data_IF_290769705827
#
_entry.id   IF_290769705827
#
_cell.length_a   1.000
_cell.length_b   1.000
_cell.length_c   1.000
_cell.angle_alpha   90.00
_cell.angle_beta   90.00
_cell.angle_gamma   90.00
#
_symmetry.space_group_name_H-M   'P 1'
#
loop_
_entity.id
_entity.type
_entity.pdbx_description
1 polymer ?
#
# COMPACT_ATOMS: atom_id res chain seq x y z
N UNK A 1 -8.99 -16.56 -7.09
CA UNK A 1 -8.14 -15.98 -5.79
C UNK A 1 -7.24 -17.00 -4.93
N UNK A 2 -7.84 -18.26 -4.42
CA UNK A 2 -7.11 -18.94 -3.13
C UNK A 2 -5.74 -18.67 -3.39
N UNK A 3 -5.49 -19.21 -4.57
CA UNK A 3 -4.05 -19.46 -4.57
C UNK A 3 -3.34 -18.07 -4.66
N UNK A 4 -3.07 -16.83 -5.10
CA UNK A 4 -2.78 -15.58 -4.81
C UNK A 4 -2.63 -15.10 -3.26
N UNK A 5 -3.50 -15.55 -2.66
CA UNK A 5 -3.56 -15.29 -1.00
C UNK A 5 -2.53 -16.19 -0.32
N UNK A 6 -2.59 -17.49 -0.82
CA UNK A 6 -1.56 -18.18 -0.41
C UNK A 6 0.10 -17.88 -0.15
N UNK A 7 0.37 -17.04 -1.34
CA UNK A 7 1.53 -16.56 -1.46
C UNK A 7 2.25 -15.57 -0.96
N UNK A 8 0.98 -14.40 0.05
CA UNK A 8 1.26 -13.71 0.84
C UNK A 8 2.02 -14.27 2.04
N UNK A 9 1.52 -15.77 2.52
CA UNK A 9 2.58 -16.30 3.78
C UNK A 9 3.71 -16.82 2.87
N UNK A 10 4.30 -17.11 1.48
CA UNK A 10 5.87 -17.10 1.63
C UNK A 10 6.74 -15.99 1.60
N UNK A 11 7.99 -16.26 2.03
CA UNK A 11 8.98 -15.02 2.13
C UNK A 11 9.00 -14.33 1.06
N UNK A 12 9.65 -13.01 0.77
CA UNK A 12 9.81 -12.93 0.16
C UNK A 12 11.59 -12.64 -0.77
N UNK A 13 11.24 -13.00 -2.43
CA UNK A 13 12.11 -13.51 -2.81
C UNK A 13 12.58 -12.46 -3.98
N UNK A 14 12.32 -10.96 -3.90
CA UNK A 14 12.59 -10.03 -4.38
C UNK A 14 14.50 -10.26 -4.47
N UNK A 15 14.84 -10.23 -5.88
CA UNK A 15 16.60 -10.22 -5.84
C UNK A 15 16.90 -9.11 -5.13
N UNK A 16 17.96 -9.38 -4.04
CA UNK A 16 18.94 -8.71 -3.48
C UNK A 16 20.31 -8.01 -4.11
N UNK A 17 20.11 -6.72 -4.38
CA UNK A 17 21.14 -5.63 -5.04
C UNK A 17 22.42 -5.61 -4.28
N UNK A 18 22.34 -5.06 -3.22
CA UNK A 18 23.36 -5.02 -2.00
C UNK A 18 22.89 -4.99 -0.48
N UNK A 19 23.95 -5.63 0.04
CA UNK A 19 23.74 -5.50 1.77
C UNK A 19 24.21 -4.66 2.15
N UNK A 20 23.88 -3.32 2.84
CA UNK A 20 24.71 -2.85 3.64
C UNK A 20 24.65 -2.45 4.93
N UNK A 21 25.75 -1.70 5.73
CA UNK A 21 25.65 -1.51 7.34
C UNK A 21 25.93 -0.25 7.13
N UNK A 22 26.20 0.72 6.84
CA UNK A 22 26.04 2.19 6.53
C UNK A 22 25.52 2.95 5.96
N UNK A 23 25.23 3.92 6.35
CA UNK A 23 24.12 5.29 5.30
C UNK A 23 24.94 5.66 4.33
N UNK A 24 26.67 5.90 4.29
CA UNK A 24 26.79 6.20 3.73
C UNK A 24 27.16 5.04 2.21
N UNK A 25 27.12 3.54 1.98
CA UNK A 25 27.21 2.94 1.27
C UNK A 25 25.70 3.04 0.57
N UNK A 26 24.58 3.11 1.50
CA UNK A 26 23.20 2.88 0.86
C UNK A 26 23.29 4.36 0.17
N UNK A 27 23.84 5.35 0.19
CA UNK A 27 23.44 6.70 -0.63
C UNK A 27 24.71 6.32 -1.68
N UNK A 28 25.69 5.74 -1.67
CA UNK A 28 26.69 5.47 -2.94
C UNK A 28 25.90 4.66 -3.91
N UNK A 29 24.94 3.24 -3.22
CA UNK A 29 24.29 2.39 -3.95
C UNK A 29 23.00 3.56 -5.06
N UNK A 30 21.92 4.45 -4.09
CA UNK A 30 20.89 5.65 -4.63
C UNK A 30 21.84 6.47 -5.45
N UNK A 31 23.17 7.02 -5.19
CA UNK A 31 23.35 8.25 -5.94
C UNK A 31 23.65 7.43 -7.93
N UNK A 32 23.70 5.75 -7.69
CA UNK A 32 24.31 5.96 -9.16
C UNK A 32 23.41 5.81 -10.23
N UNK A 33 23.67 6.83 -11.26
CA UNK A 33 22.99 7.66 -12.23
C UNK A 33 21.96 6.96 -12.94
N UNK A 34 20.90 6.13 -12.52
CA UNK A 34 20.00 5.30 -13.26
C UNK A 34 18.72 4.77 -12.19
N UNK A 35 19.32 5.71 -10.59
CA UNK A 35 18.23 5.30 -9.68
C UNK A 35 17.21 7.22 -9.60
N UNK A 36 17.27 7.97 -10.44
CA UNK A 36 16.35 9.60 -10.10
C UNK A 36 15.13 9.22 -11.00
N UNK A 37 14.14 8.63 -10.09
CA UNK A 37 12.60 8.59 -10.48
C UNK A 37 12.35 7.21 -10.10
N UNK A 38 13.00 6.22 -9.28
CA UNK A 38 12.70 5.13 -8.01
C UNK A 38 11.51 6.05 -6.71
N UNK A 39 10.41 4.42 -6.72
CA UNK A 39 9.69 4.46 -5.93
C UNK A 39 10.73 3.60 -4.59
N UNK A 40 10.95 4.04 -3.75
CA UNK A 40 11.34 3.31 -2.32
C UNK A 40 10.41 3.15 -1.45
N UNK A 41 10.61 1.80 -0.58
CA UNK A 41 10.00 1.12 0.44
C UNK A 41 10.64 0.85 1.54
N UNK A 42 10.90 1.43 2.88
CA UNK A 42 10.71 0.46 4.24
C UNK A 42 10.50 -0.64 4.40
N UNK A 43 11.03 -1.82 4.94
CA UNK A 43 10.27 -2.84 5.97
C UNK A 43 11.22 -3.26 6.55
N UNK A 44 10.88 -3.31 8.21
CA UNK A 44 11.67 -3.83 8.93
C UNK A 44 12.40 -5.36 9.21
N UNK A 45 11.42 -6.20 8.34
CA UNK A 45 12.22 -7.77 7.88
C UNK A 45 12.67 -7.54 6.59
N UNK A 46 13.81 -8.09 5.87
CA UNK A 46 14.07 -8.20 4.62
C UNK A 46 12.91 -9.69 3.90
N UNK A 47 12.59 -10.17 4.66
CA UNK A 47 11.60 -11.63 3.66
C UNK A 47 10.26 -11.18 4.21
N UNK A 48 9.57 -9.99 4.43
CA UNK A 48 8.57 -9.86 4.60
C UNK A 48 8.33 -9.59 3.07
N UNK A 49 6.92 -10.38 2.38
CA UNK A 49 6.06 -9.76 1.42
C UNK A 49 5.68 -8.28 1.20
N UNK A 50 5.24 -7.46 0.65
CA UNK A 50 4.81 -6.04 0.12
C UNK A 50 3.45 -6.83 0.76
N UNK A 51 2.62 -5.87 1.72
CA UNK A 51 1.40 -6.04 1.76
C UNK A 51 0.66 -4.48 1.69
N UNK A 52 -0.43 -4.50 1.63
CA UNK A 52 -1.36 -3.28 2.45
C UNK A 52 -1.78 -3.54 3.24
N UNK A 53 -2.03 -2.01 4.33
CA UNK A 53 -2.80 -2.05 6.09
C UNK A 53 -4.09 -2.97 5.75
N UNK A 54 -4.42 -2.92 4.90
CA UNK A 54 -6.01 -3.67 4.53
C UNK A 54 -5.19 -5.69 4.54
N UNK A 55 -4.88 -5.69 3.63
CA UNK A 55 -4.22 -7.29 3.70
C UNK A 55 -3.89 -7.71 4.71
N UNK A 56 -2.79 -7.12 5.63
CA UNK A 56 -2.66 -7.36 6.54
C UNK A 56 -4.07 -7.64 8.37
N UNK A 57 -4.87 -6.59 7.86
CA UNK A 57 -5.92 -6.08 8.91
C UNK A 57 -6.84 -7.82 8.77
N UNK A 58 -7.10 -8.11 7.46
CA UNK A 58 -7.98 -9.10 7.27
C UNK A 58 -7.52 -10.26 7.56
N UNK A 59 -6.55 -10.66 6.81
CA UNK A 59 -5.40 -12.10 7.09
C UNK A 59 -5.25 -12.48 8.64
N UNK A 60 -5.40 -13.34 8.68
CA UNK A 60 -4.45 -14.08 10.09
C UNK A 60 -3.15 -14.03 10.08
N UNK A 61 -2.33 -13.44 11.34
CA UNK A 61 -0.88 -13.54 11.06
C UNK A 61 0.00 -15.09 10.74
N UNK A 62 0.95 -14.98 10.42
CA UNK A 62 1.66 -16.60 10.33
C UNK A 62 1.72 -17.13 11.69
N UNK A 63 2.48 -16.13 12.84
CA UNK A 63 2.45 -16.86 13.73
C UNK A 63 0.71 -17.82 14.66
N UNK A 64 -0.27 -17.09 14.34
CA UNK A 64 -1.79 -17.43 14.92
C UNK A 64 -2.14 -18.58 13.62
N UNK A 65 -1.01 -18.66 12.57
CA UNK A 65 -1.75 -20.35 12.12
C UNK A 65 -0.72 -20.94 12.38
N UNK A 66 0.52 -20.94 12.74
CA UNK A 66 1.12 -21.77 12.80
C UNK A 66 1.19 -22.52 14.79
N UNK A 67 0.86 -21.21 15.72
CA UNK A 67 0.30 -22.02 16.82
C UNK A 67 -1.14 -22.87 16.35
N UNK A 68 -2.14 -22.48 15.49
CA UNK A 68 -3.32 -23.04 15.63
C UNK A 68 -2.95 -24.89 14.84
N UNK A 69 -2.11 -24.90 14.20
CA UNK A 69 -1.84 -25.89 13.72
C UNK A 69 -0.67 -26.53 14.45
N UNK A 70 0.08 -25.97 15.31
CA UNK A 70 1.07 -26.75 16.19
C UNK A 70 2.03 -27.33 15.50
N UNK A 71 2.54 -26.14 14.21
CA UNK A 71 3.81 -26.47 13.63
C UNK A 71 4.51 -25.05 13.68
N UNK A 72 5.56 -24.62 13.90
CA UNK A 72 6.87 -23.92 13.84
C UNK A 72 6.50 -22.96 12.36
N UNK A 73 6.66 -23.75 11.52
CA UNK A 73 6.59 -22.70 10.02
C UNK A 73 5.80 -23.81 9.08
N UNK A 74 4.40 -23.63 9.26
CA UNK A 74 3.82 -23.58 8.21
C UNK A 74 3.61 -24.04 6.49
N UNK A 75 3.70 -25.13 5.91
CA UNK A 75 4.09 -24.76 4.58
C UNK A 75 2.91 -24.55 3.92
N UNK A 76 3.01 -24.17 2.51
CA UNK A 76 2.03 -23.63 1.24
C UNK A 76 0.55 -24.68 1.47
N UNK A 77 0.81 -25.96 1.49
CA UNK A 77 -0.11 -26.63 1.09
C UNK A 77 -1.31 -26.21 2.92
N UNK A 78 -0.42 -26.46 3.88
CA UNK A 78 -1.30 -26.48 5.62
C UNK A 78 -1.58 -24.99 5.16
N UNK A 79 -1.19 -24.06 5.14
CA UNK A 79 -2.48 -22.58 5.16
C UNK A 79 -2.78 -22.62 3.85
N UNK A 80 -2.47 -23.65 2.83
CA UNK A 80 -3.75 -23.06 1.86
C UNK A 80 -4.95 -24.14 2.23
N UNK A 81 -5.32 -25.27 2.74
CA UNK A 81 -5.99 -25.67 3.74
C UNK A 81 -6.45 -25.23 4.83
N UNK A 82 -5.44 -24.46 5.71
CA UNK A 82 -6.61 -23.46 6.62
C UNK A 82 -6.92 -22.44 6.03
N UNK A 83 -6.79 -21.99 5.21
CA UNK A 83 -7.40 -20.77 4.87
C UNK A 83 -8.82 -21.51 3.75
N UNK A 84 -8.80 -22.28 3.24
CA UNK A 84 -10.03 -23.01 3.05
C UNK A 84 -11.16 -23.94 4.03
N UNK A 85 -10.94 -23.31 5.35
CA UNK A 85 -11.39 -23.99 6.45
C UNK A 85 -12.77 -22.88 6.44
N UNK A 86 -14.11 -23.76 6.24
CA UNK A 86 -15.25 -22.10 6.82
C UNK A 86 -15.36 -21.68 7.83
N UNK A 87 -14.92 -21.94 8.88
CA UNK A 87 -14.86 -21.06 10.36
C UNK A 87 -13.76 -19.60 9.79
N UNK A 88 -12.58 -20.50 9.24
CA UNK A 88 -11.69 -19.54 8.75
C UNK A 88 -11.80 -18.14 8.04
N UNK A 89 -12.85 -18.59 6.71
CA UNK A 89 -13.16 -18.07 5.82
C UNK A 89 -14.48 -17.24 6.17
N UNK A 90 -15.46 -17.67 7.01
CA UNK A 90 -15.71 -16.62 7.89
C UNK A 90 -15.31 -15.19 8.81
N UNK A 91 -14.16 -15.87 9.53
CA UNK A 91 -13.29 -15.10 10.45
C UNK A 91 -12.96 -14.23 9.60
N UNK A 92 -12.77 -14.28 7.97
CA UNK A 92 -11.82 -13.06 7.28
C UNK A 92 -13.31 -11.89 6.62
N UNK A 93 -14.38 -12.73 6.42
CA UNK A 93 -15.39 -12.16 5.92
C UNK A 93 -16.06 -11.31 6.81
N UNK A 94 -16.18 -11.44 8.03
CA UNK A 94 -16.21 -10.53 9.52
C UNK A 94 -14.91 -9.41 9.48
N UNK A 95 -13.78 -9.66 9.25
CA UNK A 95 -12.83 -8.52 9.25
C UNK A 95 -12.98 -8.11 7.86
N UNK A 96 -13.47 -8.34 7.04
CA UNK A 96 -13.68 -7.36 5.65
C UNK A 96 -14.65 -6.98 6.28
N UNK A 97 -15.89 -7.65 6.26
CA UNK A 97 -17.01 -6.18 6.74
C UNK A 97 -16.72 -5.07 7.58
N UNK A 98 -15.75 -5.67 9.08
CA UNK A 98 -15.80 -4.63 9.83
C UNK A 98 -14.58 -3.52 9.41
N UNK A 99 -13.42 -3.47 8.36
CA UNK A 99 -13.21 -2.99 7.89
C UNK A 99 -13.65 -1.94 6.60
N UNK A 100 -15.09 -2.37 6.49
CA UNK A 100 -15.41 -1.40 5.29
C UNK A 100 -16.75 -0.57 6.40
N UNK A 101 -17.19 -1.14 7.81
CA UNK A 101 -18.11 -0.54 8.60
C UNK A 101 -16.96 0.85 8.89
N UNK A 102 -16.15 0.06 9.32
CA UNK A 102 -14.76 1.44 9.51
C UNK A 102 -14.88 2.52 8.63
N UNK A 103 -14.48 2.07 7.42
CA UNK A 103 -14.93 3.18 6.36
C UNK A 103 -15.73 4.21 6.08
N UNK A 104 -17.23 3.55 6.06
CA UNK A 104 -18.07 4.37 5.86
C UNK A 104 -18.45 5.14 6.72
N UNK A 105 -18.32 4.38 8.33
CA UNK A 105 -18.51 5.20 9.66
C UNK A 105 -17.74 6.50 9.03
N UNK A 106 -15.92 6.24 9.15
CA UNK A 106 -15.13 7.57 8.40
C UNK A 106 -15.54 8.55 8.06
N UNK A 107 -16.24 8.10 6.72
CA UNK A 107 -16.89 9.03 5.39
C UNK A 107 -18.50 9.82 6.32
N UNK A 108 -19.14 8.90 6.84
CA UNK A 108 -20.15 9.40 7.49
C UNK A 108 -19.61 10.69 8.95
N UNK A 109 -18.75 10.42 9.64
CA UNK A 109 -18.65 11.61 10.73
C UNK A 109 -17.28 12.25 10.43
N UNK A 110 -16.70 12.14 9.03
CA UNK A 110 -15.57 13.28 8.32
C UNK A 110 -15.78 14.61 8.51
N UNK A 111 -17.07 15.24 8.47
CA UNK A 111 -17.05 16.54 8.78
C UNK A 111 -16.89 16.82 10.66
N UNK A 112 -16.58 15.96 11.21
CA UNK A 112 -15.66 16.64 12.89
C UNK A 112 -14.25 16.27 12.99
N UNK A 113 -13.53 15.53 11.83
CA UNK A 113 -12.16 15.11 11.68
C UNK A 113 -11.72 16.17 10.67
N UNK A 114 -12.91 16.98 10.23
CA UNK A 114 -12.31 18.10 9.18
C UNK A 114 -12.13 19.25 9.25
N UNK A 115 -12.91 19.67 10.23
CA UNK A 115 -12.84 20.99 10.87
C UNK A 115 -11.89 21.90 10.79
N UNK A 116 -10.27 21.17 11.02
CA UNK A 116 -8.92 21.42 10.73
C UNK A 116 -8.38 21.57 9.02
N UNK A 117 -9.70 21.40 8.44
CA UNK A 117 -8.41 21.46 7.11
C UNK A 117 -9.08 22.69 5.92
N UNK A 118 -8.31 23.14 5.85
CA UNK A 118 -8.46 24.07 5.08
C UNK A 118 -8.79 24.23 3.69
N UNK A 119 -9.15 22.97 2.63
CA UNK A 119 -9.72 22.68 1.40
C UNK A 119 -10.91 21.36 1.26
N UNK A 120 -11.52 21.38 2.44
CA UNK A 120 -12.66 20.08 2.65
C UNK A 120 -13.26 19.58 1.59
N UNK A 121 -13.43 20.58 0.56
CA UNK A 121 -14.54 20.09 -0.85
C UNK A 121 -13.64 19.41 -1.43
N UNK A 122 -12.49 19.48 -1.73
CA UNK A 122 -11.54 18.72 -2.47
C UNK A 122 -11.45 17.40 -1.82
N UNK A 123 -11.29 16.99 -0.35
CA UNK A 123 -11.34 15.71 -0.17
C UNK A 123 -12.61 15.29 0.19
N UNK A 124 -13.55 15.68 -0.12
CA UNK A 124 -15.13 15.09 -0.24
C UNK A 124 -15.17 14.56 -1.52
N UNK A 125 -14.43 15.18 -3.08
CA UNK A 125 -14.86 15.11 -4.50
C UNK A 125 -13.90 14.39 -4.75
N UNK A 126 -13.14 13.57 -3.75
CA UNK A 126 -11.92 12.51 -4.63
C UNK A 126 -12.04 11.06 -3.22
N UNK A 127 -12.38 10.01 -4.15
CA UNK A 127 -12.31 8.89 -3.45
C UNK A 127 -10.78 8.75 -3.07
N UNK A 128 -9.77 9.19 -4.00
CA UNK A 128 -8.60 8.42 -3.53
C UNK A 128 -8.26 9.22 -2.28
N UNK A 129 -8.41 10.45 -2.24
CA UNK A 129 -8.09 11.42 -1.23
C UNK A 129 -8.85 11.54 -0.04
N UNK A 130 -10.00 10.79 -0.10
CA UNK A 130 -10.47 10.08 1.04
C UNK A 130 -10.14 8.98 1.87
N UNK A 131 -9.64 7.96 0.61
CA UNK A 131 -8.83 6.77 1.39
C UNK A 131 -7.59 7.30 1.98
N UNK A 132 -6.97 8.31 1.52
CA UNK A 132 -5.46 8.44 1.94
C UNK A 132 -5.57 9.26 3.20
N UNK A 133 -7.00 10.21 3.49
CA UNK A 133 -6.82 10.43 4.78
C UNK A 133 -7.36 9.84 5.58
N UNK A 134 -8.15 8.63 5.34
CA UNK A 134 -8.52 7.21 6.13
C UNK A 134 -7.01 6.75 6.89
N UNK A 135 -6.16 6.11 6.20
CA UNK A 135 -5.32 5.74 6.15
C UNK A 135 -4.04 6.66 6.74
N UNK A 136 -4.37 8.13 6.55
CA UNK A 136 -3.61 8.76 7.97
C UNK A 136 -4.41 8.57 9.55
N UNK A 137 -5.40 8.62 9.28
CA UNK A 137 -6.01 8.49 10.98
C UNK A 137 -6.04 6.96 11.26
N UNK A 138 -5.58 5.83 10.43
CA UNK A 138 -5.18 4.52 10.95
C UNK A 138 -5.98 3.83 10.29
N UNK A 139 -7.06 4.17 9.23
CA UNK A 139 -7.99 3.07 9.06
C UNK A 139 -7.22 2.44 8.04
N UNK A 140 -7.14 0.80 8.03
CA UNK A 140 -6.32 0.13 6.74
C UNK A 140 -7.20 0.15 5.46
N UNK A 141 -6.21 0.17 4.39
CA UNK A 141 -6.33 0.81 3.31
C UNK A 141 -5.72 0.29 2.60
N UNK A 142 -6.12 -0.04 1.09
CA UNK A 142 -5.16 -0.85 -0.33
C UNK A 142 -4.12 -0.04 -0.28
N UNK A 143 -3.74 1.00 0.01
CA UNK A 143 -2.50 1.38 -0.27
C UNK A 143 -1.22 1.16 0.50
N UNK A 144 -0.17 1.04 0.00
CA UNK A 144 1.04 0.91 -0.06
C UNK A 144 1.79 2.09 0.01
N UNK A 145 2.98 2.33 1.16
CA UNK A 145 3.78 3.63 1.02
C UNK A 145 5.11 3.31 0.27
N UNK A 146 5.02 4.63 -0.18
CA UNK A 146 6.11 4.28 -1.25
C UNK A 146 6.41 5.82 -0.88
N UNK A 147 7.81 6.15 -1.23
CA UNK A 147 8.31 7.42 -1.15
C UNK A 147 9.73 7.72 -2.09
N UNK A 148 9.28 8.73 -3.05
CA UNK A 148 10.53 9.35 -4.20
C UNK A 148 11.70 9.18 -3.12
N UNK A 149 11.87 9.51 -2.02
CA UNK A 149 12.97 10.08 -1.09
C UNK A 149 13.99 8.31 -0.58
N UNK A 150 14.91 8.37 -0.85
CA UNK A 150 15.59 6.91 -0.38
C UNK A 150 15.80 6.71 1.02
N UNK A 151 16.28 7.54 1.54
CA UNK A 151 16.74 8.00 3.25
C UNK A 151 14.65 7.42 3.83
N UNK A 152 13.54 8.45 3.45
CA UNK A 152 12.82 8.45 4.08
C UNK A 152 12.01 6.79 4.09
N UNK A 153 12.59 6.50 2.79
CA UNK A 153 11.79 4.88 3.03
C UNK A 153 12.87 3.74 3.97
N UNK A 154 14.48 4.19 4.05
CA UNK A 154 15.40 4.23 5.16
C UNK A 154 15.28 4.49 6.60
N UNK A 155 14.54 5.23 6.70
CA UNK A 155 13.79 5.79 8.19
C UNK A 155 12.67 4.87 8.39
N UNK A 156 12.09 4.50 7.67
CA UNK A 156 10.70 3.62 8.12
C UNK A 156 11.35 2.14 8.15
N UNK A 157 12.32 1.50 7.48
CA UNK A 157 13.07 0.28 7.89
C UNK A 157 13.18 -0.21 9.18
N UNK A 158 14.03 1.75 9.77
CA UNK A 158 14.83 1.20 11.17
C UNK A 158 14.00 2.24 12.21
N UNK A 159 13.12 2.83 11.86
CA UNK A 159 12.71 3.89 13.01
C UNK A 159 12.44 2.84 13.98
N UNK A 160 12.00 1.73 14.22
CA UNK A 160 11.39 1.15 15.43
C UNK A 160 12.31 -0.29 15.85
N UNK A 161 13.21 -0.44 15.05
CA UNK A 161 14.60 -0.83 15.51
C UNK A 161 15.01 -0.96 16.57
N UNK A 162 15.56 -1.98 17.44
CA UNK A 162 16.45 -2.01 18.60
C UNK A 162 17.88 -2.40 18.18
N UNK A 163 19.26 -1.58 18.83
CA UNK A 163 20.42 -1.59 18.57
C UNK A 163 21.14 -3.55 18.28
N UNK A 164 20.01 -4.35 18.80
CA UNK A 164 20.06 -5.56 18.29
C UNK A 164 19.42 -6.07 17.61
N UNK A 165 18.86 -5.40 16.35
CA UNK A 165 17.92 -5.62 15.12
C UNK A 165 19.01 -5.33 14.19
N UNK A 166 18.98 -6.37 13.29
CA UNK A 166 20.24 -6.17 12.06
C UNK A 166 19.36 -6.70 10.89
N UNK A 167 18.08 -6.89 11.09
CA UNK A 167 17.63 -7.04 9.70
C UNK A 167 16.42 -5.69 9.96
N UNK A 168 16.39 -5.27 8.10
CA UNK A 168 15.68 -4.08 7.65
C UNK A 168 16.14 -4.35 5.88
N UNK A 169 14.83 -4.27 5.07
CA UNK A 169 15.24 -3.75 3.83
C UNK A 169 14.78 -2.88 3.22
N UNK A 170 15.28 -1.84 2.03
CA UNK A 170 14.46 -1.03 1.31
C UNK A 170 14.33 -1.59 0.25
N UNK A 171 12.69 -1.99 -0.33
CA UNK A 171 12.49 -1.87 -1.70
C UNK A 171 12.38 -1.09 -2.65
N UNK A 172 12.90 -1.61 -3.98
CA UNK A 172 13.78 -0.64 -4.92
C UNK A 172 12.37 -0.69 -6.16
N UNK A 173 10.94 -0.10 -6.29
CA UNK A 173 10.81 -0.02 -7.62
C UNK A 173 11.23 0.76 -8.48
N UNK A 174 11.82 0.52 -9.80
CA UNK A 174 12.23 1.12 -10.87
C UNK A 174 10.89 0.77 -12.15
N UNK A 175 10.42 1.90 -12.25
CA UNK A 175 9.20 2.20 -13.35
C UNK A 175 10.50 2.34 -14.84
N UNK A 176 9.89 1.95 -15.77
CA UNK A 176 10.27 1.68 -17.10
C UNK A 176 10.07 3.45 -17.49
N UNK A 177 9.56 4.32 -17.04
CA UNK A 177 9.55 5.53 -17.17
C UNK A 177 10.14 6.31 -15.68
N UNK A 178 10.98 7.10 -15.80
CA UNK A 178 11.95 8.30 -14.54
C UNK A 178 10.47 8.97 -14.01
N UNK A 179 9.89 8.29 -13.09
CA UNK A 179 9.24 9.25 -12.48
C UNK A 179 9.81 10.47 -11.95
N UNK A 180 9.73 11.78 -11.98
CA UNK A 180 10.04 12.86 -11.66
C UNK A 180 9.09 13.73 -10.54
N UNK A 181 8.14 13.73 -10.36
CA UNK A 181 7.03 14.05 -9.39
C UNK A 181 6.02 15.47 -10.87
N UNK A 182 7.30 15.53 -11.74
CA UNK A 182 6.32 16.84 -12.64
C UNK A 182 5.42 16.30 -13.28
N UNK A 183 4.94 14.99 -13.69
CA UNK A 183 4.50 14.17 -14.53
C UNK A 183 2.82 14.54 -13.62
N UNK A 184 2.70 14.63 -12.55
CA UNK A 184 1.77 14.69 -11.34
C UNK A 184 1.39 16.19 -11.78
N UNK A 185 1.64 17.09 -11.56
CA UNK A 185 1.84 18.64 -11.53
C UNK A 185 1.46 18.65 -13.03
N UNK A 186 2.01 18.30 -14.06
CA UNK A 186 1.48 18.63 -15.36
C UNK A 186 0.44 17.84 -15.76
N UNK A 187 -0.54 16.67 -15.20
CA UNK A 187 -1.07 15.93 -15.39
C UNK A 187 -2.80 16.75 -14.45
N UNK A 188 -1.88 16.82 -13.39
CA UNK A 188 -3.03 17.63 -12.55
C UNK A 188 -3.54 19.34 -13.53
N UNK A 189 -2.50 20.33 -13.75
CA UNK A 189 -3.38 21.47 -14.63
C UNK A 189 -3.57 21.19 -16.28
N UNK A 190 -3.20 20.12 -16.94
CA UNK A 190 -3.75 19.70 -18.05
C UNK A 190 -4.79 18.92 -18.14
N UNK A 191 -5.37 17.82 -17.26
CA UNK A 191 -6.07 16.58 -17.01
C UNK A 191 -7.54 17.30 -16.66
N UNK A 192 -7.58 17.96 -15.77
CA UNK A 192 -8.76 18.90 -14.65
C UNK A 192 -9.52 19.48 -15.84
N UNK A 193 -9.23 20.38 -16.45
CA UNK A 193 -9.72 21.05 -17.58
C UNK A 193 -10.89 20.17 -18.60
N UNK A 194 -9.83 18.96 -19.32
CA UNK A 194 -10.69 18.06 -20.21
C UNK A 194 -11.68 17.51 -19.59
N UNK A 195 -11.72 16.86 -18.00
CA UNK A 195 -12.36 16.08 -17.69
C UNK A 195 -13.71 16.88 -17.04
N UNK A 196 -13.60 17.86 -16.39
CA UNK A 196 -14.99 18.63 -16.42
C UNK A 196 -15.99 18.93 -17.52
N UNK A 197 -15.35 18.98 -18.76
CA UNK A 197 -15.50 19.55 -19.69
C UNK A 197 -17.18 18.37 -19.96
N UNK A 198 -16.32 17.13 -19.98
CA UNK A 198 -16.80 16.38 -20.88
C UNK A 198 -17.62 14.90 -20.39
N UNK A 199 -17.43 15.12 -18.93
CA UNK A 199 -18.13 13.80 -18.07
C UNK A 199 -19.41 14.08 -16.50
N UNK A 200 -20.06 15.12 -16.67
CA UNK A 200 -20.82 15.67 -15.57
C UNK A 200 -22.00 14.59 -15.84
N UNK A 201 -22.52 13.79 -16.51
CA UNK A 201 -23.52 13.28 -16.84
C UNK A 201 -23.76 12.14 -16.77
N UNK A 202 -22.93 11.11 -16.31
CA UNK A 202 -22.95 9.89 -17.23
C UNK A 202 -22.77 8.57 -16.03
N UNK A 203 -22.61 8.72 -14.66
CA UNK A 203 -21.98 7.59 -14.04
C UNK A 203 -22.38 7.43 -12.85
N UNK A 204 -23.25 6.11 -12.54
CA UNK A 204 -24.18 5.59 -11.57
C UNK A 204 -23.40 4.43 -10.66
N UNK A 205 -22.57 3.55 -11.20
CA UNK A 205 -22.11 2.28 -10.34
C UNK A 205 -20.70 2.59 -10.17
N UNK A 206 -20.31 1.85 -8.84
CA UNK A 206 -19.33 2.32 -7.86
C UNK A 206 -17.88 1.43 -8.62
N UNK A 207 -17.80 0.70 -9.28
CA UNK A 207 -17.14 -0.27 -10.05
C UNK A 207 -16.31 0.33 -11.37
N UNK A 208 -17.87 0.92 -11.79
CA UNK A 208 -17.68 1.87 -13.28
C UNK A 208 -16.68 3.21 -12.82
N UNK A 209 -17.04 3.77 -11.14
CA UNK A 209 -16.52 4.96 -10.40
C UNK A 209 -14.59 4.45 -10.28
N UNK A 210 -14.79 3.44 -9.36
CA UNK A 210 -13.47 3.09 -9.14
C UNK A 210 -12.31 2.62 -10.35
N UNK A 211 -12.95 2.52 -11.73
CA UNK A 211 -11.86 2.52 -13.16
C UNK A 211 -11.37 3.55 -13.51
N UNK A 212 -13.07 4.18 -13.33
CA UNK A 212 -12.60 5.30 -13.69
C UNK A 212 -11.05 6.24 -12.94
N UNK A 213 -11.27 6.18 -11.61
CA UNK A 213 -10.63 6.88 -11.18
C UNK A 213 -9.16 6.27 -11.06
N UNK A 214 -8.99 5.28 -11.28
CA UNK A 214 -8.09 4.49 -11.86
C UNK A 214 -7.21 4.55 -12.60
N UNK A 215 -8.01 5.04 -13.59
CA UNK A 215 -7.59 5.66 -15.26
C UNK A 215 -6.98 6.87 -15.34
N UNK A 216 -7.73 7.85 -14.06
CA UNK A 216 -6.94 8.97 -14.06
C UNK A 216 -5.18 8.82 -13.36
N UNK A 217 -5.60 8.06 -12.56
CA UNK A 217 -4.24 7.77 -11.90
C UNK A 217 -2.99 6.75 -12.92
N UNK A 218 -4.04 5.73 -14.30
CA UNK A 218 -3.03 5.50 -15.46
C UNK A 218 -2.45 6.85 -16.16
N UNK A 219 -3.46 7.81 -16.61
CA UNK A 219 -3.09 8.88 -16.99
C UNK A 219 -1.99 9.40 -16.68
N UNK A 220 -1.93 9.49 -15.45
CA UNK A 220 -0.36 10.06 -14.09
C UNK A 220 0.65 9.20 -14.23
N UNK A 221 0.64 8.33 -14.30
CA UNK A 221 2.14 7.66 -14.79
C UNK A 221 2.30 7.00 -16.19
N UNK A 222 2.16 8.16 -17.14
CA UNK A 222 2.89 8.55 -18.13
C UNK A 222 1.72 7.44 -19.33
N UNK A 223 2.06 8.41 -20.66
CA UNK A 223 2.52 7.80 -22.00
C UNK A 223 4.14 7.73 -22.33
#
# INVERSE_FOLDING_TARGET
MQNSITEFYEDDTTDVIESVDTVSKFLEIVNDDNLLGNLYRGQRKHNWKIASSLTRAILPKKEIIAKILGVEKPNKSEISNFLSDKTVSKNIDIRIEKAFKSYVRFKLYLPQYIDEVTNKEYLLNSNLSLILLAQHYGLPTRFIDWSLNPLIALYFAVEKAKPTDTDAAVFIYSPEANLTGMEFEYAFENTYKIIEEKFVNDCSDFVSLGKFESFKFKFFSTM
#
